data_IF_188945254913
#
_entry.id   IF_188945254913
#
_cell.length_a   1.000
_cell.length_b   1.000
_cell.length_c   1.000
_cell.angle_alpha   90.00
_cell.angle_beta   90.00
_cell.angle_gamma   90.00
#
_symmetry.space_group_name_H-M   'P 1'
#
loop_
_entity.id
_entity.type
_entity.pdbx_description
1 polymer ?
#
# COMPACT_ATOMS: atom_id res chain seq x y z
N UNK A 1 10.18 -19.33 15.13
CA UNK A 1 9.02 -19.27 14.56
C UNK A 1 9.01 -17.84 13.87
N UNK A 2 8.98 -17.24 12.60
CA UNK A 2 8.70 -15.97 12.07
C UNK A 2 7.78 -15.31 12.95
N UNK A 3 8.47 -13.97 13.04
CA UNK A 3 7.00 -13.03 13.72
C UNK A 3 5.85 -12.52 12.91
N UNK A 4 4.85 -12.71 13.28
CA UNK A 4 3.62 -11.94 12.36
C UNK A 4 3.60 -10.63 12.56
N UNK A 5 3.64 -9.76 11.70
CA UNK A 5 3.39 -8.43 11.38
C UNK A 5 2.14 -8.14 11.31
N UNK A 6 1.62 -7.21 12.22
CA UNK A 6 -0.41 -7.23 11.69
C UNK A 6 -0.09 -5.64 10.62
N UNK A 7 -0.34 -5.75 9.64
CA UNK A 7 -0.34 -4.66 8.95
C UNK A 7 -1.78 -4.61 8.36
N UNK A 8 -2.19 -3.24 8.14
CA UNK A 8 -3.87 -2.60 7.23
C UNK A 8 -3.42 -1.86 6.32
N UNK A 9 -4.47 -1.51 5.40
CA UNK A 9 -4.23 -0.89 4.30
C UNK A 9 -5.75 -0.28 3.79
N UNK A 10 -5.84 0.90 3.52
CA UNK A 10 -6.97 1.88 3.63
C UNK A 10 -7.44 1.88 2.01
N UNK A 11 -8.82 1.46 1.92
CA UNK A 11 -9.48 1.73 0.59
C UNK A 11 -10.22 2.99 0.40
N UNK A 12 -9.27 3.83 -0.55
CA UNK A 12 -10.03 5.64 -0.32
C UNK A 12 -10.87 5.55 -1.46
N UNK A 13 -12.39 5.28 -1.54
CA UNK A 13 -13.17 5.94 -2.49
C UNK A 13 -13.23 7.20 -2.75
N UNK A 14 -13.58 7.73 -4.15
CA UNK A 14 -14.20 9.00 -4.59
C UNK A 14 -14.39 8.87 -6.12
N UNK A 15 -15.76 9.46 -6.29
CA UNK A 15 -16.33 9.54 -7.56
C UNK A 15 -16.18 7.97 -8.57
N UNK A 16 -16.47 7.37 -7.75
CA UNK A 16 -16.08 5.52 -8.85
C UNK A 16 -14.21 5.01 -8.69
N UNK A 17 -13.65 5.86 -8.44
CA UNK A 17 -12.13 6.05 -7.91
C UNK A 17 -11.28 5.51 -7.34
N UNK A 18 -10.53 5.04 -7.23
CA UNK A 18 -9.47 4.50 -6.13
C UNK A 18 -8.51 5.57 -5.73
N UNK A 19 -8.08 5.99 -4.92
CA UNK A 19 -6.94 6.49 -4.13
C UNK A 19 -5.83 4.97 -4.37
N UNK A 20 -4.81 4.98 -5.41
CA UNK A 20 -3.69 3.87 -5.30
C UNK A 20 -2.09 5.05 -4.89
N UNK A 21 -1.26 4.59 -4.46
CA UNK A 21 -0.06 4.86 -4.32
C UNK A 21 1.42 4.40 -5.13
N UNK A 22 2.01 5.31 -5.18
CA UNK A 22 3.42 4.97 -5.96
C UNK A 22 4.50 4.51 -4.71
N UNK A 23 5.07 3.46 -4.75
CA UNK A 23 6.56 2.97 -4.26
C UNK A 23 7.25 3.14 -4.40
N UNK A 24 8.29 4.34 -3.12
CA UNK A 24 9.65 4.28 -3.59
C UNK A 24 10.11 3.85 -3.87
N UNK A 25 11.33 4.59 -5.00
CA UNK A 25 12.33 3.98 -5.19
C UNK A 25 13.11 2.79 -4.41
N UNK A 26 13.25 3.46 -3.27
CA UNK A 26 14.05 2.60 -2.07
C UNK A 26 13.40 1.52 -1.72
N UNK A 27 11.59 1.58 -1.78
CA UNK A 27 11.54 0.11 -1.08
C UNK A 27 11.08 -1.22 -1.82
N UNK A 28 11.11 -2.27 -0.66
CA UNK A 28 10.83 -3.18 -1.42
C UNK A 28 9.47 -3.55 -2.40
N UNK A 29 9.77 -3.98 -3.65
CA UNK A 29 8.74 -4.27 -4.60
C UNK A 29 8.62 -2.39 -5.23
N UNK A 30 9.68 -2.00 -5.55
CA UNK A 30 10.02 -0.78 -5.81
C UNK A 30 9.05 -0.25 -7.09
N UNK A 31 8.60 1.08 -7.29
CA UNK A 31 7.94 1.95 -7.97
C UNK A 31 6.39 0.92 -8.81
N UNK A 32 5.71 -0.37 -8.22
CA UNK A 32 4.41 -1.36 -7.83
C UNK A 32 3.82 0.13 -7.19
N UNK A 33 2.32 -0.14 -7.89
CA UNK A 33 1.30 0.81 -6.79
C UNK A 33 0.75 -0.54 -5.67
N UNK A 34 0.65 0.48 -4.97
CA UNK A 34 0.07 -0.30 -3.62
C UNK A 34 -1.32 0.57 -3.20
N UNK A 35 -2.04 0.00 -1.76
CA UNK A 35 -3.16 0.88 -1.30
C UNK A 35 -2.48 1.74 0.27
N UNK A 36 -2.59 2.66 0.18
CA UNK A 36 -2.19 3.86 1.47
C UNK A 36 -2.41 3.05 2.70
N UNK A 37 -1.34 2.23 3.84
CA UNK A 37 -1.29 1.34 4.63
C UNK A 37 -0.26 1.71 5.87
N UNK A 38 -0.04 1.08 6.47
CA UNK A 38 0.71 1.02 7.81
C UNK A 38 0.64 -0.28 8.38
#
# INVERSE_FOLDING_TARGET
MPHRIRVVAAMIERDGKYLITQRRPTATLPLLWEFPGG
#
